data_IF_383031002683
#
_entry.id   IF_383031002683
#
_cell.length_a   1.000
_cell.length_b   1.000
_cell.length_c   1.000
_cell.angle_alpha   90.00
_cell.angle_beta   90.00
_cell.angle_gamma   90.00
#
_symmetry.space_group_name_H-M   'P 1'
#
loop_
_entity.id
_entity.type
_entity.pdbx_description
1 polymer ?
#
# COMPACT_ATOMS: atom_id res chain seq x y z
N UNK A 1 -28.77 -3.55 12.72
CA UNK A 1 -28.25 -3.22 11.97
C UNK A 1 -27.01 -2.58 11.56
N UNK A 2 -25.45 -2.35 11.64
CA UNK A 2 -24.79 -1.97 11.95
C UNK A 2 -24.64 -0.82 10.79
N UNK A 3 -24.62 0.46 10.90
CA UNK A 3 -24.34 1.30 9.98
C UNK A 3 -22.87 1.69 9.48
N UNK A 4 -22.63 1.03 8.26
CA UNK A 4 -21.50 0.87 7.82
C UNK A 4 -20.90 2.68 7.70
N UNK A 5 -20.60 3.35 9.07
CA UNK A 5 -19.75 4.62 8.82
C UNK A 5 -19.26 4.52 7.22
N UNK A 6 -19.70 5.44 6.10
CA UNK A 6 -18.82 5.96 5.17
C UNK A 6 -18.24 7.19 5.42
N UNK A 7 -16.77 6.90 5.45
CA UNK A 7 -16.23 7.66 5.13
C UNK A 7 -16.59 9.21 4.36
N UNK A 8 -16.23 10.35 4.90
CA UNK A 8 -16.74 11.13 5.21
C UNK A 8 -15.52 11.87 3.59
N UNK A 9 -16.13 12.41 2.63
CA UNK A 9 -14.91 13.11 1.68
C UNK A 9 -13.96 14.00 1.84
N UNK A 10 -14.59 14.77 3.07
CA UNK A 10 -13.57 15.60 4.22
C UNK A 10 -11.85 15.27 4.35
N UNK A 11 -11.40 13.89 4.19
CA UNK A 11 -10.58 13.29 4.66
C UNK A 11 -9.48 12.76 3.34
N UNK A 12 -10.23 13.24 2.10
CA UNK A 12 -9.56 13.21 1.00
C UNK A 12 -9.16 13.95 0.27
N UNK A 13 -9.63 15.20 0.35
CA UNK A 13 -9.77 16.41 -0.18
C UNK A 13 -7.89 17.36 -0.53
N UNK A 14 -7.08 16.65 0.65
CA UNK A 14 -5.54 17.01 -0.47
C UNK A 14 -4.83 15.75 -0.67
N UNK A 15 -5.53 14.63 -1.12
CA UNK A 15 -4.70 13.83 -2.17
C UNK A 15 -5.20 13.93 -3.84
N UNK A 16 -3.67 13.92 -3.81
CA UNK A 16 -3.57 13.95 -5.46
C UNK A 16 -4.42 12.60 -6.15
N UNK A 17 -4.88 12.91 -7.25
CA UNK A 17 -5.71 12.07 -7.68
C UNK A 17 -5.05 10.76 -8.24
N UNK A 18 -4.34 10.61 -8.17
CA UNK A 18 -2.93 9.28 -8.81
C UNK A 18 -2.95 8.65 -7.16
N UNK A 19 -3.47 9.25 -5.96
CA UNK A 19 -3.52 8.72 -5.00
C UNK A 19 -4.58 7.87 -4.22
N UNK A 20 -5.86 8.32 -5.39
CA UNK A 20 -6.95 7.51 -4.98
C UNK A 20 -7.13 5.76 -4.55
N UNK A 21 -6.96 5.37 -4.10
CA UNK A 21 -7.28 4.46 -3.24
C UNK A 21 -8.64 3.59 -2.68
N UNK A 22 -9.59 4.41 -3.10
CA UNK A 22 -11.09 4.19 -2.92
C UNK A 22 -11.79 2.87 -3.45
N UNK A 23 -11.01 2.34 -4.81
CA UNK A 23 -11.31 0.93 -5.74
C UNK A 23 -10.51 0.28 -5.51
N UNK A 24 -9.48 -0.03 -3.99
CA UNK A 24 -8.36 -0.66 -3.64
C UNK A 24 -8.93 -1.84 -2.64
N UNK A 25 -8.80 -3.02 -3.34
CA UNK A 25 -9.15 -4.25 -2.39
C UNK A 25 -8.25 -4.70 -1.54
N UNK A 26 -8.26 -4.34 -0.45
CA UNK A 26 -7.46 -4.52 0.70
C UNK A 26 -7.28 -6.15 0.69
N UNK A 27 -5.60 -6.57 1.00
CA UNK A 27 -5.49 -7.69 1.03
C UNK A 27 -5.00 -8.81 -0.32
N UNK A 28 -5.51 -7.98 -1.27
CA UNK A 28 -5.83 -8.71 -3.19
C UNK A 28 -4.13 -9.49 -2.73
N UNK A 29 -3.31 -8.40 -3.27
CA UNK A 29 -1.93 -8.83 -3.35
C UNK A 29 -0.89 -9.15 -2.14
N UNK A 30 -1.26 -9.56 -1.03
CA UNK A 30 -0.66 -9.81 0.00
C UNK A 30 0.68 -10.79 -0.53
N UNK A 31 -0.06 -11.65 -0.87
CA UNK A 31 0.99 -13.00 -0.83
C UNK A 31 1.95 -12.65 -2.12
N UNK A 32 1.63 -12.38 -3.07
CA UNK A 32 2.76 -11.60 -3.92
C UNK A 32 3.78 -10.52 -3.56
N UNK A 33 3.17 -9.57 -2.88
CA UNK A 33 3.93 -8.80 -2.00
C UNK A 33 5.53 -9.67 -1.33
N UNK A 34 4.89 -10.66 -0.60
CA UNK A 34 5.53 -11.22 0.12
C UNK A 34 6.85 -11.63 -0.14
N UNK A 35 6.56 -12.37 -1.60
CA UNK A 35 7.29 -12.77 -2.51
C UNK A 35 9.07 -12.10 -3.27
N UNK A 36 8.52 -10.72 -2.97
CA UNK A 36 9.35 -9.13 -3.05
C UNK A 36 9.00 -8.66 -4.31
N UNK A 37 9.04 -7.89 -4.53
CA UNK A 37 9.07 -6.62 -5.53
C UNK A 37 9.67 -5.75 -5.86
N UNK A 38 9.58 -5.10 -6.86
CA UNK A 38 10.56 -4.36 -7.22
C UNK A 38 9.90 -2.81 -7.46
N UNK A 39 10.59 -1.71 -6.96
CA UNK A 39 10.14 -0.63 -7.08
C UNK A 39 10.91 0.46 -7.69
N UNK A 40 10.68 0.76 -9.15
CA UNK A 40 11.02 1.79 -10.06
C UNK A 40 11.18 3.23 -9.61
N UNK A 41 12.09 3.83 -9.12
CA UNK A 41 11.87 5.33 -8.74
C UNK A 41 12.45 6.27 -9.46
N UNK A 42 11.36 6.76 -10.28
CA UNK A 42 11.93 8.14 -10.93
C UNK A 42 12.16 9.55 -10.26
N UNK A 43 13.55 9.88 -10.63
CA UNK A 43 13.65 10.81 -9.83
C UNK A 43 13.26 11.79 -10.79
N UNK A 44 13.56 13.43 -10.17
CA UNK A 44 13.52 14.49 -10.83
C UNK A 44 14.56 15.45 -11.61
N UNK A 45 15.55 14.80 -11.11
CA UNK A 45 16.58 14.67 -12.28
C UNK A 45 17.04 13.99 -13.20
N UNK A 46 16.03 12.75 -13.73
CA UNK A 46 15.72 12.31 -14.75
C UNK A 46 16.64 11.13 -14.64
N UNK A 47 17.14 10.60 -13.38
CA UNK A 47 17.63 8.94 -13.48
C UNK A 47 16.53 8.48 -12.85
N UNK A 48 16.30 7.23 -12.45
CA UNK A 48 15.98 6.20 -12.52
C UNK A 48 16.66 5.10 -11.70
N UNK A 49 15.90 4.66 -10.60
CA UNK A 49 16.18 3.40 -9.18
C UNK A 49 15.43 2.77 -9.60
N UNK A 50 16.41 1.54 -9.17
CA UNK A 50 15.65 0.64 -9.72
C UNK A 50 15.47 -0.40 -8.03
N UNK A 51 14.94 -0.69 -7.00
CA UNK A 51 14.99 -1.43 -5.53
C UNK A 51 14.30 -2.80 -5.27
N UNK A 52 15.13 -3.52 -5.51
CA UNK A 52 14.52 -4.79 -4.83
C UNK A 52 14.20 -5.00 -3.64
N UNK A 53 12.75 -5.19 -3.52
CA UNK A 53 12.95 -5.64 -1.80
C UNK A 53 12.19 -6.80 -1.71
N UNK A 54 13.41 -7.83 -1.30
CA UNK A 54 12.72 -9.36 -0.87
C UNK A 54 12.89 -8.92 0.36
N UNK A 55 11.73 -9.78 1.44
CA UNK A 55 12.01 -9.55 2.52
C UNK A 55 12.96 -10.72 3.17
N UNK A 56 14.06 -10.26 3.64
CA UNK A 56 15.19 -10.93 4.46
C UNK A 56 14.79 -11.87 5.37
N UNK A 57 15.94 -13.35 5.05
CA UNK A 57 15.55 -14.37 6.32
C UNK A 57 15.57 -13.73 7.49
N UNK A 58 14.81 -14.13 8.46
CA UNK A 58 14.94 -13.32 10.12
C UNK A 58 13.97 -12.17 9.72
N UNK A 59 13.53 -11.24 9.30
CA UNK A 59 12.77 -9.79 9.23
C UNK A 59 11.41 -10.48 10.05
N UNK A 60 10.83 -10.22 10.60
CA UNK A 60 9.54 -10.37 11.61
C UNK A 60 8.50 -9.68 10.62
N UNK A 61 7.80 -10.37 9.88
CA UNK A 61 6.37 -9.77 9.09
C UNK A 61 5.66 -9.50 10.00
N UNK A 62 5.03 -8.15 9.83
CA UNK A 62 4.25 -7.52 11.21
C UNK A 62 3.21 -7.88 10.40
N UNK A 63 2.24 -8.93 10.83
CA UNK A 63 0.65 -9.54 10.60
C UNK A 63 -0.12 -8.74 11.99
N UNK A 64 -1.10 -7.77 11.31
CA UNK A 64 -2.01 -6.99 12.27
C UNK A 64 -2.58 -7.70 12.37
N UNK A 65 -3.40 -8.18 13.70
CA UNK A 65 -4.11 -8.84 13.90
C UNK A 65 -5.10 -8.02 14.55
N UNK A 66 -6.56 -8.37 13.39
CA UNK A 66 -7.62 -7.40 13.57
C UNK A 66 -8.03 -7.76 15.32
N UNK A 67 -8.13 -6.63 16.08
CA UNK A 67 -8.54 -6.91 17.29
C UNK A 67 -10.42 -7.14 17.02
N UNK A 68 -11.50 -7.38 17.21
CA UNK A 68 -12.40 -7.41 17.28
C UNK A 68 -13.33 -6.44 17.97
#
# INVERSE_FOLDING_TARGET
>A
MMSKRTKSESETSGLRPEYDFSSGVRGKHHRDYQRGHRVKIHKTDGTTTVECFKLKDGETKLQGKVVE
#
